data_IF_916582752701
#
_entry.id   IF_916582752701
#
_cell.length_a   1.000
_cell.length_b   1.000
_cell.length_c   1.000
_cell.angle_alpha   90.00
_cell.angle_beta   90.00
_cell.angle_gamma   90.00
#
_symmetry.space_group_name_H-M   'P 1'
#
loop_
_entity.id
_entity.type
_entity.pdbx_description
1 polymer ?
#
# COMPACT_ATOMS: atom_id res chain seq x y z
N UNK A 1 -10.26 20.09 13.43
CA UNK A 1 -10.69 18.48 13.76
C UNK A 1 -9.78 17.64 13.35
N UNK A 2 -9.33 17.60 15.10
CA UNK A 2 -8.41 16.55 14.93
C UNK A 2 -8.52 15.42 13.86
N UNK A 3 -7.44 14.54 13.19
CA UNK A 3 -7.83 13.43 12.43
C UNK A 3 -7.97 12.24 12.42
N UNK A 4 -8.07 12.10 13.93
CA UNK A 4 -8.15 11.01 14.67
C UNK A 4 -10.13 10.56 15.29
N UNK A 5 -10.94 11.56 15.49
CA UNK A 5 -12.19 11.88 15.68
C UNK A 5 -12.84 10.90 14.22
N UNK A 6 -12.29 10.58 13.24
CA UNK A 6 -13.08 10.20 12.14
C UNK A 6 -12.75 8.53 12.27
N UNK A 7 -14.05 7.99 11.44
CA UNK A 7 -13.86 6.75 11.66
C UNK A 7 -13.13 6.18 10.28
N UNK A 8 -12.06 4.90 10.76
CA UNK A 8 -11.07 4.85 9.80
C UNK A 8 -11.15 5.03 8.24
N UNK A 9 -12.83 4.54 7.63
CA UNK A 9 -12.74 4.61 6.56
C UNK A 9 -13.14 6.02 5.70
N UNK A 10 -13.55 7.29 6.21
CA UNK A 10 -13.96 8.35 6.17
C UNK A 10 -12.07 8.68 6.71
N UNK A 11 -11.60 8.22 7.16
CA UNK A 11 -9.93 9.31 7.33
C UNK A 11 -9.28 8.62 5.60
N UNK A 12 -9.78 7.53 5.55
CA UNK A 12 -9.14 6.71 4.21
C UNK A 12 -9.54 7.81 2.58
N UNK A 13 -10.94 7.76 3.21
CA UNK A 13 -11.59 8.25 1.63
C UNK A 13 -11.09 9.71 1.77
N UNK A 14 -10.93 10.90 2.56
CA UNK A 14 -10.39 12.08 2.66
C UNK A 14 -9.12 12.13 2.42
N UNK A 15 -8.16 11.41 3.09
CA UNK A 15 -6.93 10.80 1.96
C UNK A 15 -6.90 10.99 0.83
N UNK A 16 -7.46 10.07 0.19
CA UNK A 16 -7.40 9.83 -1.48
C UNK A 16 -8.18 10.82 -1.88
N UNK A 17 -8.85 11.84 -1.07
CA UNK A 17 -9.42 12.91 -2.13
C UNK A 17 -8.31 14.06 -2.40
N UNK A 18 -7.26 14.14 -1.04
CA UNK A 18 -6.21 14.85 -0.58
C UNK A 18 -5.52 14.75 -1.71
N UNK A 19 -5.19 13.45 -1.78
CA UNK A 19 -4.24 12.65 -3.47
C UNK A 19 -4.41 12.89 -4.44
N UNK A 20 -5.48 12.58 -4.54
CA UNK A 20 -6.18 13.19 -6.10
C UNK A 20 -6.64 14.90 -6.82
N UNK A 21 -7.20 15.47 -5.57
CA UNK A 21 -7.17 17.20 -5.62
C UNK A 21 -5.65 18.09 -5.86
N UNK A 22 -4.45 17.59 -5.59
CA UNK A 22 -3.08 18.15 -6.12
C UNK A 22 -2.65 17.99 -7.26
N UNK A 23 -3.02 18.36 -7.63
CA UNK A 23 -2.84 18.57 -9.67
C UNK A 23 -2.85 17.14 -10.36
N UNK A 24 -1.86 17.17 -10.87
CA UNK A 24 -1.70 15.75 -11.67
C UNK A 24 -1.04 14.72 -10.68
N UNK A 25 -1.83 13.54 -10.34
CA UNK A 25 -1.46 12.94 -9.28
C UNK A 25 0.25 11.91 -9.58
N UNK A 26 1.43 12.33 -9.02
CA UNK A 26 2.31 11.75 -9.10
C UNK A 26 2.48 10.22 -8.52
N UNK A 27 3.56 9.21 -8.68
CA UNK A 27 3.83 7.86 -8.65
C UNK A 27 3.17 7.58 -6.98
N UNK A 28 3.87 8.63 -6.07
CA UNK A 28 3.47 8.80 -4.64
C UNK A 28 2.50 8.56 -3.97
N UNK A 29 1.47 9.42 -4.83
CA UNK A 29 0.34 9.40 -4.47
C UNK A 29 -0.64 8.60 -5.19
N UNK A 30 -0.48 7.92 -5.91
CA UNK A 30 -0.91 6.43 -6.46
C UNK A 30 -0.72 5.43 -5.40
N UNK A 31 0.35 5.43 -4.95
CA UNK A 31 0.84 4.35 -4.37
C UNK A 31 -0.26 4.66 -2.32
N UNK A 32 -1.02 5.81 -2.35
CA UNK A 32 -1.21 5.59 -1.28
C UNK A 32 -3.06 4.86 -1.68
N UNK A 33 -3.58 5.02 -2.48
CA UNK A 33 -4.69 4.16 -3.19
C UNK A 33 -4.32 2.75 -3.43
N UNK A 34 -3.14 2.34 -3.40
CA UNK A 34 -2.99 1.31 -3.86
C UNK A 34 -2.93 0.58 -2.14
N UNK A 35 -2.02 1.54 -1.83
CA UNK A 35 -2.01 0.81 0.14
C UNK A 35 -3.58 0.64 0.43
N UNK A 36 -4.38 1.55 0.20
CA UNK A 36 -5.66 1.71 0.77
C UNK A 36 -6.70 0.52 0.38
N UNK A 37 -6.68 -0.10 -0.83
CA UNK A 37 -6.84 -1.10 -2.16
C UNK A 37 -6.41 -2.67 -1.62
N UNK A 38 -5.24 -2.16 -1.19
CA UNK A 38 -4.73 -3.86 -1.02
C UNK A 38 -3.94 -4.46 0.68
N UNK A 39 -4.13 -3.35 1.37
CA UNK A 39 -3.13 -3.59 2.30
C UNK A 39 -4.37 -3.57 3.68
N UNK A 40 -5.84 -3.27 3.38
CA UNK A 40 -7.07 -3.09 3.89
C UNK A 40 -8.06 -4.86 3.41
N UNK A 41 -8.86 -4.57 4.16
CA UNK A 41 -9.85 -5.87 4.14
C UNK A 41 -10.76 -5.60 3.30
N UNK A 42 -11.26 -6.39 2.71
CA UNK A 42 -11.99 -6.37 1.20
C UNK A 42 -13.42 -5.40 1.73
N UNK A 43 -14.13 -5.44 3.14
CA UNK A 43 -15.21 -4.97 3.92
C UNK A 43 -14.56 -3.42 4.30
N UNK A 44 -13.56 -3.09 4.31
CA UNK A 44 -12.72 -1.93 5.00
C UNK A 44 -12.77 -1.38 3.44
N UNK A 45 -12.49 -1.48 2.62
CA UNK A 45 -12.13 -0.61 1.04
C UNK A 45 -13.80 -0.76 0.73
N UNK A 46 -15.15 -1.43 0.70
CA UNK A 46 -16.41 -1.23 1.01
C UNK A 46 -16.67 -0.10 1.41
N UNK A 47 -16.35 0.00 2.68
CA UNK A 47 -16.65 1.25 4.05
C UNK A 47 -15.61 2.51 3.48
N UNK A 48 -14.32 2.76 2.58
CA UNK A 48 -14.15 3.25 1.95
C UNK A 48 -14.84 3.94 0.88
N UNK A 49 -15.25 3.14 -0.08
CA UNK A 49 -16.17 3.79 -1.05
C UNK A 49 -17.41 4.46 -0.67
N UNK A 50 -18.24 3.90 0.52
CA UNK A 50 -19.37 4.13 0.79
C UNK A 50 -18.85 5.59 2.07
N UNK A 51 -18.07 5.70 2.03
CA UNK A 51 -17.70 6.75 2.94
C UNK A 51 -17.15 8.04 1.95
N UNK A 52 -16.33 7.72 0.65
CA UNK A 52 -16.11 8.69 -0.30
C UNK A 52 -17.64 9.29 -1.17
N UNK A 53 -18.19 8.21 -1.59
CA UNK A 53 -19.68 8.69 -2.00
C UNK A 53 -20.50 9.71 -1.43
N UNK A 54 -20.32 9.51 0.12
CA UNK A 54 -21.32 10.45 0.97
C UNK A 54 -20.57 11.63 1.50
N UNK A 55 -18.99 12.14 1.08
CA UNK A 55 -18.08 12.73 1.96
C UNK A 55 -18.30 13.89 0.29
N UNK A 56 -18.09 12.88 -0.90
CA UNK A 56 -17.61 13.99 -1.96
C UNK A 56 -18.69 14.20 -3.34
N UNK A 57 -19.77 13.78 -3.41
CA UNK A 57 -21.01 13.44 -4.00
C UNK A 57 -20.50 12.55 -5.82
N UNK A 58 -19.28 11.90 -5.80
CA UNK A 58 -19.16 11.50 -6.63
C UNK A 58 -18.78 10.18 -6.21
N UNK A 59 -18.38 8.58 -7.18
CA UNK A 59 -17.75 7.71 -6.36
C UNK A 59 -16.29 7.55 -6.67
N UNK A 60 -15.43 6.85 -5.33
CA UNK A 60 -14.10 6.47 -5.82
C UNK A 60 -13.38 6.58 -7.44
N UNK A 61 -14.35 5.86 -7.90
CA UNK A 61 -14.00 5.10 -9.34
C UNK A 61 -13.97 6.49 -10.67
N UNK A 62 -14.85 7.64 -10.45
CA UNK A 62 -15.00 8.31 -11.24
C UNK A 62 -13.95 9.76 -10.92
N UNK A 63 -13.63 9.58 -9.63
CA UNK A 63 -12.54 10.74 -8.99
C UNK A 63 -11.27 10.04 -9.86
N UNK A 64 -11.03 8.92 -9.73
CA UNK A 64 -9.82 8.33 -10.34
C UNK A 64 -10.05 8.42 -11.95
N UNK A 65 -11.13 8.27 -12.47
CA UNK A 65 -10.93 8.05 -13.54
C UNK A 65 -11.00 9.59 -14.26
N UNK A 66 -10.98 10.92 -13.51
CA UNK A 66 -11.45 11.82 -13.72
C UNK A 66 -9.54 12.40 -13.67
N UNK A 67 -9.06 12.30 -12.62
CA UNK A 67 -7.72 13.07 -12.21
C UNK A 67 -6.62 12.06 -12.42
N UNK A 68 -6.39 10.54 -13.05
CA UNK A 68 -5.57 9.94 -13.13
C UNK A 68 -5.22 9.51 -14.19
N UNK A 69 -3.82 10.24 -14.55
CA UNK A 69 -3.61 10.51 -16.56
C UNK A 69 -3.11 9.84 -17.38
N UNK A 70 -2.74 8.73 -16.80
CA UNK A 70 -1.97 7.23 -17.38
C UNK A 70 -3.21 6.42 -17.72
N UNK A 71 -3.49 5.84 -18.70
CA UNK A 71 -4.66 5.07 -18.87
C UNK A 71 -4.42 3.89 -18.30
N UNK A 72 -2.90 3.18 -18.03
CA UNK A 72 -2.52 2.34 -17.48
C UNK A 72 -2.48 2.48 -16.16
N UNK A 73 -2.11 3.55 -15.52
CA UNK A 73 -2.31 3.42 -13.93
C UNK A 73 -3.99 3.31 -13.44
N UNK A 74 -4.44 3.79 -14.49
CA UNK A 74 -5.71 4.10 -14.54
C UNK A 74 -6.66 2.45 -14.55
N UNK A 75 -6.34 2.22 -15.01
CA UNK A 75 -7.08 0.53 -15.29
C UNK A 75 -6.44 -0.36 -14.32
N UNK A 76 -4.92 -0.34 -13.81
CA UNK A 76 -4.27 -0.88 -12.80
C UNK A 76 -5.64 -0.44 -11.63
N UNK A 77 -5.69 0.76 -11.47
CA UNK A 77 -6.41 1.70 -9.88
C UNK A 77 -7.84 1.52 -9.77
N UNK A 78 -8.09 0.90 -10.99
CA UNK A 78 -9.99 0.87 -10.95
C UNK A 78 -10.31 -0.87 -10.95
N UNK A 79 -9.50 -1.21 -11.41
CA UNK A 79 -9.58 -2.95 -10.94
C UNK A 79 -9.25 -2.74 -9.42
N UNK A 80 -8.16 -2.34 -8.98
CA UNK A 80 -7.77 -2.53 -7.34
C UNK A 80 -9.43 -2.07 -6.55
N UNK A 81 -9.74 -0.67 -6.54
CA UNK A 81 -11.12 -0.44 -6.18
C UNK A 81 -11.99 -0.53 -6.19
N UNK A 82 -12.31 -0.81 -7.23
CA UNK A 82 -13.54 -1.50 -7.66
C UNK A 82 -13.94 -2.98 -6.81
N UNK A 83 -12.82 -3.99 -6.70
CA UNK A 83 -12.84 -5.39 -5.86
C UNK A 83 -13.42 -5.22 -5.27
N UNK A 84 -13.96 -6.10 -4.41
CA UNK A 84 -14.70 -6.89 -3.73
C UNK A 84 -13.85 -8.45 -3.27
N UNK A 85 -13.27 -8.80 -3.67
CA UNK A 85 -12.41 -10.17 -3.55
C UNK A 85 -12.86 -10.87 -2.21
N UNK A 86 -13.10 -11.51 -2.70
CA UNK A 86 -13.58 -13.19 -1.84
C UNK A 86 -12.49 -13.48 -0.44
N UNK A 87 -12.66 -13.25 0.79
CA UNK A 87 -11.76 -13.25 1.84
C UNK A 87 -11.80 -14.51 2.50
N UNK A 88 -12.10 -15.53 1.92
CA UNK A 88 -11.90 -16.74 2.44
C UNK A 88 -10.77 -17.81 1.89
N UNK A 89 -9.97 -18.33 2.68
CA UNK A 89 -8.94 -19.42 1.99
C UNK A 89 -9.38 -20.32 1.12
N UNK A 90 -9.21 -19.92 -0.02
CA UNK A 90 -9.64 -21.04 -1.49
C UNK A 90 -8.95 -20.61 -2.18
N UNK A 91 -7.32 -21.76 -2.46
CA UNK A 91 -6.61 -21.27 -3.06
C UNK A 91 -6.36 -22.88 -4.00
N UNK A 92 -5.94 -22.30 -5.45
CA UNK A 92 -5.69 -23.31 -6.47
C UNK A 92 -4.42 -23.28 -6.64
N UNK A 93 -4.09 -24.25 -6.39
CA UNK A 93 -1.96 -24.88 -6.58
C UNK A 93 -2.40 -24.35 -8.08
N UNK A 94 -2.76 -25.48 -8.84
CA UNK A 94 -2.53 -25.28 -10.62
C UNK A 94 -2.61 -23.78 -10.94
N UNK A 95 -3.74 -23.36 -10.90
CA UNK A 95 -3.85 -21.64 -11.27
C UNK A 95 -2.63 -20.98 -10.90
N UNK A 96 -2.65 -21.28 -9.67
CA UNK A 96 -1.30 -20.34 -9.12
C UNK A 96 0.33 -20.58 -9.25
N UNK A 97 0.49 -21.63 -10.34
CA UNK A 97 1.92 -21.99 -10.62
C UNK A 97 1.71 -21.85 -12.37
N UNK A 98 0.43 -21.46 -13.17
CA UNK A 98 -0.07 -21.08 -14.35
C UNK A 98 0.27 -19.31 -13.82
N UNK A 99 -0.19 -18.94 -13.05
CA UNK A 99 -0.31 -17.79 -13.18
C UNK A 99 1.02 -16.74 -12.70
N UNK A 100 1.76 -17.78 -11.90
CA UNK A 100 3.43 -17.50 -11.70
C UNK A 100 4.21 -17.55 -12.55
N UNK A 101 3.94 -18.73 -13.92
CA UNK A 101 4.58 -18.51 -14.85
C UNK A 101 4.34 -17.72 -16.00
N UNK A 102 2.90 -16.90 -16.38
CA UNK A 102 2.70 -16.14 -16.91
C UNK A 102 3.46 -14.34 -16.43
N UNK A 103 3.56 -14.40 -15.13
CA UNK A 103 3.92 -13.11 -14.79
C UNK A 103 5.22 -13.24 -14.81
N UNK A 104 6.08 -14.19 -14.93
CA UNK A 104 7.28 -14.27 -14.96
C UNK A 104 7.40 -14.02 -16.53
N UNK A 105 7.26 -14.54 -17.29
CA UNK A 105 7.18 -14.08 -18.99
C UNK A 105 6.87 -12.84 -19.07
N UNK A 106 5.69 -12.11 -18.62
CA UNK A 106 5.48 -10.69 -18.79
C UNK A 106 6.78 -10.08 -18.06
N UNK A 107 7.20 -9.99 -17.09
CA UNK A 107 8.44 -9.52 -16.51
C UNK A 107 9.21 -9.98 -17.65
N UNK A 108 10.17 -10.84 -17.99
CA UNK A 108 11.10 -11.24 -18.37
C UNK A 108 11.14 -10.30 -20.21
N UNK A 109 9.92 -10.22 -20.51
CA UNK A 109 9.42 -9.45 -21.78
C UNK A 109 9.41 -8.22 -21.92
N UNK A 110 9.39 -7.59 -20.32
CA UNK A 110 9.60 -6.11 -19.97
C UNK A 110 8.24 -5.55 -20.78
N UNK A 111 6.78 -6.49 -20.48
CA UNK A 111 5.37 -6.26 -20.52
C UNK A 111 4.36 -6.36 -19.83
N UNK A 112 5.24 -5.24 -18.96
CA UNK A 112 4.06 -5.47 -17.56
C UNK A 112 2.43 -4.86 -17.75
N UNK A 113 2.15 -4.07 -18.74
CA UNK A 113 1.33 -3.51 -18.88
C UNK A 113 0.11 -4.75 -19.84
N UNK A 114 1.00 -5.71 -20.07
CA UNK A 114 -0.05 -7.30 -20.26
C UNK A 114 -1.73 -7.18 -19.41
N UNK A 115 -2.66 -7.40 -20.33
CA UNK A 115 -4.01 -7.02 -19.53
C UNK A 115 -4.19 -8.38 -18.55
N UNK A 116 -3.29 -9.69 -18.64
CA UNK A 116 -3.48 -10.75 -17.82
C UNK A 116 -3.05 -9.93 -16.35
N UNK A 117 -1.51 -9.10 -16.54
CA UNK A 117 -1.02 -8.75 -15.51
C UNK A 117 -1.83 -8.13 -14.55
N UNK A 118 -2.49 -7.47 -15.02
CA UNK A 118 -3.77 -6.14 -14.32
C UNK A 118 -4.40 -7.26 -14.22
N UNK A 119 -5.15 -7.90 -14.96
CA UNK A 119 -6.41 -9.04 -14.29
C UNK A 119 -6.04 -9.54 -12.77
N UNK A 120 -4.94 -10.64 -13.21
CA UNK A 120 -4.33 -11.32 -12.19
C UNK A 120 -3.89 -10.18 -10.83
N UNK A 121 -3.15 -9.33 -10.93
CA UNK A 121 -3.61 -8.45 -9.60
C UNK A 121 -4.60 -8.30 -9.12
N UNK A 122 -5.16 -7.30 -10.15
CA UNK A 122 -6.59 -6.84 -9.60
C UNK A 122 -7.48 -7.85 -9.00
N UNK A 123 -8.22 -8.74 -9.41
CA UNK A 123 -9.31 -9.71 -9.58
C UNK A 123 -8.80 -11.13 -8.20
N UNK A 124 -7.52 -11.30 -8.44
CA UNK A 124 -7.55 -12.57 -7.63
C UNK A 124 -7.82 -12.44 -6.12
N UNK A 125 -8.30 -13.31 -5.54
CA UNK A 125 -8.15 -13.46 -3.92
C UNK A 125 -7.21 -13.11 -3.34
N UNK A 126 -6.87 -12.74 -2.11
CA UNK A 126 -5.15 -12.32 -1.43
C UNK A 126 -4.57 -13.95 -1.28
N UNK A 127 -5.68 -14.86 -0.89
CA UNK A 127 -4.59 -15.79 -0.78
C UNK A 127 -4.19 -16.72 -1.56
N UNK A 128 -4.91 -16.65 -3.18
CA UNK A 128 -4.25 -17.02 -4.26
C UNK A 128 -3.33 -16.49 -4.57
N UNK A 129 -2.95 -14.53 -4.65
CA UNK A 129 -2.03 -14.32 -4.94
C UNK A 129 -0.72 -14.64 -4.40
N UNK A 130 -1.15 -14.57 -2.94
CA UNK A 130 -0.23 -15.04 -2.23
C UNK A 130 0.78 -16.41 -2.50
N UNK A 131 -0.11 -17.40 -2.88
CA UNK A 131 0.02 -18.75 -3.11
C UNK A 131 1.12 -18.86 -4.64
N UNK A 132 0.24 -17.70 -6.02
CA UNK A 132 1.17 -17.19 -6.87
C UNK A 132 2.40 -16.73 -7.08
N UNK A 133 2.81 -15.73 -5.88
CA UNK A 133 3.75 -15.33 -5.59
C UNK A 133 5.01 -16.48 -4.67
N UNK A 134 4.33 -16.95 -4.06
CA UNK A 134 5.19 -17.85 -3.21
C UNK A 134 5.69 -19.19 -3.92
N UNK A 135 4.72 -19.52 -5.12
CA UNK A 135 5.11 -20.28 -6.23
C UNK A 135 6.19 -19.75 -7.50
N UNK A 136 6.33 -18.69 -7.39
CA UNK A 136 6.73 -17.46 -8.39
C UNK A 136 8.55 -17.87 -7.58
N UNK A 137 8.52 -17.35 -6.05
CA UNK A 137 9.99 -17.24 -5.73
C UNK A 137 10.55 -18.75 -5.89
N UNK A 138 9.88 -19.79 -5.27
CA UNK A 138 10.25 -21.38 -5.51
C UNK A 138 10.74 -21.25 -6.76
N UNK A 139 9.97 -21.60 -7.70
CA UNK A 139 10.64 -21.40 -9.06
C UNK A 139 11.87 -20.69 -9.98
N UNK A 140 11.64 -19.33 -9.79
CA UNK A 140 12.36 -18.28 -10.49
C UNK A 140 13.49 -17.75 -9.04
N UNK A 141 13.55 -18.39 -7.92
CA UNK A 141 14.55 -18.08 -7.03
C UNK A 141 14.74 -17.03 -6.94
N UNK A 142 13.69 -15.74 -6.95
CA UNK A 142 13.85 -14.63 -6.90
C UNK A 142 12.57 -13.91 -6.36
N UNK A 143 12.16 -13.30 -5.44
CA UNK A 143 10.77 -12.30 -5.15
C UNK A 143 10.41 -11.54 -6.34
N UNK A 144 8.95 -11.82 -6.76
CA UNK A 144 8.49 -11.06 -8.20
C UNK A 144 8.42 -9.60 -7.82
N UNK A 145 8.36 -8.66 -6.88
CA UNK A 145 8.75 -7.62 -6.67
C UNK A 145 10.32 -7.22 -7.35
N UNK A 146 11.26 -7.67 -6.56
CA UNK A 146 12.45 -7.67 -6.95
C UNK A 146 12.62 -8.27 -8.25
N UNK A 147 11.63 -9.16 -9.10
CA UNK A 147 11.85 -9.39 -10.45
C UNK A 147 11.32 -8.26 -10.99
N UNK A 148 10.27 -7.08 -10.77
CA UNK A 148 9.80 -6.27 -11.37
C UNK A 148 11.01 -5.03 -11.65
N UNK A 149 11.34 -4.90 -10.74
CA UNK A 149 12.47 -3.68 -10.20
C UNK A 149 13.14 -4.07 -10.88
N UNK A 150 14.40 -5.12 -11.35
CA UNK A 150 14.83 -5.52 -12.35
C UNK A 150 14.52 -5.44 -13.79
N UNK A 151 13.20 -5.53 -14.29
CA UNK A 151 12.34 -5.30 -15.68
C UNK A 151 13.09 -4.11 -15.96
N UNK A 152 12.32 -2.88 -14.95
CA UNK A 152 12.64 -1.61 -15.56
C UNK A 152 11.75 -0.75 -14.19
N UNK A 153 12.51 0.43 -14.80
CA UNK A 153 11.92 1.70 -13.41
C UNK A 153 10.97 2.46 -13.76
N UNK A 154 9.82 1.85 -14.54
CA UNK A 154 8.49 2.48 -15.11
C UNK A 154 8.17 2.86 -13.93
N UNK A 155 7.35 4.38 -14.32
CA UNK A 155 5.82 4.12 -13.22
C UNK A 155 4.98 3.05 -12.60
N UNK A 156 4.52 2.68 -13.79
CA UNK A 156 4.21 1.24 -14.07
C UNK A 156 4.59 0.11 -13.01
N UNK A 157 5.66 -0.40 -13.69
CA UNK A 157 6.60 -1.41 -12.67
C UNK A 157 6.71 -0.41 -11.03
N UNK A 158 6.83 0.23 -10.85
CA UNK A 158 7.09 0.68 -9.18
C UNK A 158 5.48 0.61 -8.54
N UNK A 159 4.60 1.00 -9.18
CA UNK A 159 3.22 0.54 -8.51
C UNK A 159 2.86 -0.70 -8.70
N UNK A 160 2.96 -1.61 -9.96
CA UNK A 160 2.77 -2.91 -9.59
C UNK A 160 4.08 -3.19 -7.98
N UNK A 161 4.73 -2.91 -8.13
CA UNK A 161 5.66 -3.65 -6.84
C UNK A 161 5.35 -3.35 -5.46
N UNK A 162 4.64 -1.55 -5.28
CA UNK A 162 3.70 -1.67 -4.30
C UNK A 162 2.48 -2.61 -4.40
N UNK A 163 1.83 -2.65 -5.30
CA UNK A 163 0.38 -3.96 -4.82
C UNK A 163 0.93 -5.26 -4.86
N UNK A 164 2.18 -5.31 -5.14
CA UNK A 164 2.59 -7.14 -4.94
C UNK A 164 2.85 -7.25 -3.09
N UNK A 165 3.65 -6.10 -3.15
CA UNK A 165 4.31 -5.70 -1.54
C UNK A 165 3.20 -5.63 -0.60
N UNK A 166 2.15 -4.78 -0.71
CA UNK A 166 0.59 -4.56 0.08
C UNK A 166 0.23 -5.80 -0.38
N UNK A 167 0.12 -6.59 -0.33
CA UNK A 167 -0.70 -7.93 -0.73
C UNK A 167 0.28 -9.10 0.05
N UNK A 168 1.78 -9.48 -0.37
CA UNK A 168 2.22 -10.50 0.00
C UNK A 168 3.19 -10.14 1.54
N UNK A 169 4.01 -8.54 1.79
CA UNK A 169 4.47 -8.43 2.71
C UNK A 169 4.67 -6.69 3.11
N UNK A 170 2.98 -6.66 3.44
CA UNK A 170 3.11 -5.38 3.58
C UNK A 170 3.43 -4.21 4.95
N UNK A 171 4.06 -5.36 5.49
CA UNK A 171 5.21 -4.74 6.64
C UNK A 171 6.30 -4.59 6.14
N UNK A 172 6.68 -5.12 4.92
CA UNK A 172 7.85 -4.42 4.43
C UNK A 172 7.67 -2.75 3.56
N UNK A 173 6.28 -2.86 2.65
CA UNK A 173 6.27 -1.76 2.29
C UNK A 173 6.04 -0.68 3.34
N UNK A 174 5.43 -1.08 4.05
CA UNK A 174 5.02 0.06 4.87
C UNK A 174 6.48 0.80 5.92
N UNK A 175 7.53 -0.81 6.20
CA UNK A 175 8.55 0.00 6.93
C UNK A 175 9.54 0.87 5.99
N UNK A 176 9.51 0.50 4.36
CA UNK A 176 10.24 1.09 3.19
C UNK A 176 9.42 3.01 3.48
N UNK A 177 8.44 2.96 3.42
CA UNK A 177 7.30 4.11 3.41
C UNK A 177 7.97 4.79 4.37
N UNK A 178 8.17 4.67 5.66
CA UNK A 178 8.53 4.81 6.90
C UNK A 178 10.06 5.64 6.97
N UNK A 179 10.70 4.72 6.33
CA UNK A 179 12.41 4.79 5.76
C UNK A 179 12.15 5.89 5.02
N UNK A 180 11.69 6.00 4.15
CA UNK A 180 11.71 7.15 2.44
C UNK A 180 11.44 8.39 3.99
N UNK A 181 10.24 8.31 4.75
CA UNK A 181 9.46 9.48 5.12
C UNK A 181 10.85 10.14 5.97
N UNK A 182 11.51 9.17 6.86
CA UNK A 182 12.62 9.97 7.43
C UNK A 182 14.13 10.19 7.01
N UNK A 183 14.30 9.93 6.32
CA UNK A 183 15.88 9.86 4.84
C UNK A 183 16.23 11.53 4.44
N UNK A 184 14.63 11.93 4.40
CA UNK A 184 14.84 13.63 4.04
C UNK A 184 15.52 14.35 4.91
N UNK A 185 15.94 15.74 4.17
CA UNK A 185 16.52 16.79 5.13
C UNK A 185 15.34 17.30 6.42
N UNK A 186 14.40 17.35 5.28
CA UNK A 186 13.09 17.30 6.66
C UNK A 186 12.07 16.12 6.24
N UNK A 187 11.66 15.40 7.74
CA UNK A 187 10.66 14.57 7.77
C UNK A 187 9.87 14.58 7.22
N UNK A 188 8.98 13.83 6.38
CA UNK A 188 7.75 13.63 5.34
C UNK A 188 6.46 13.62 6.73
N UNK A 189 6.24 14.10 7.63
CA UNK A 189 5.19 14.07 8.41
C UNK A 189 3.80 13.42 8.01
N UNK A 190 3.78 13.40 6.86
CA UNK A 190 2.45 12.96 6.31
C UNK A 190 2.45 11.53 5.83
N UNK A 191 3.41 11.24 5.07
CA UNK A 191 3.74 9.69 4.81
C UNK A 191 3.80 9.13 6.33
N UNK A 192 4.59 9.28 6.81
CA UNK A 192 5.11 8.86 7.99
C UNK A 192 4.17 8.28 9.24
N UNK A 193 3.11 9.45 9.43
CA UNK A 193 1.89 9.25 10.36
C UNK A 193 0.82 8.24 9.53
N UNK A 194 1.02 8.33 8.10
CA UNK A 194 -0.08 7.47 7.39
C UNK A 194 0.45 6.09 7.69
N UNK A 195 1.66 5.87 7.30
CA UNK A 195 2.45 4.54 7.64
C UNK A 195 1.91 3.94 8.58
N UNK A 196 2.18 4.59 10.13
CA UNK A 196 2.27 4.29 11.08
C UNK A 196 0.21 4.09 11.57
N UNK A 197 -0.25 4.64 11.11
CA UNK A 197 -2.02 4.72 11.23
C UNK A 197 -2.65 3.53 10.60
N UNK A 198 -2.21 3.33 9.06
CA UNK A 198 -2.39 2.00 8.56
C UNK A 198 -2.15 0.82 8.97
N UNK A 199 -1.29 0.91 10.10
CA UNK A 199 -0.86 -0.35 10.63
C UNK A 199 -0.59 -0.73 11.96
N UNK A 200 -0.88 0.27 12.62
CA UNK A 200 -0.46 0.26 14.39
C UNK A 200 -1.25 -0.87 14.92
N UNK A 201 -2.46 -1.22 14.94
CA UNK A 201 -3.47 -2.08 15.36
C UNK A 201 -3.02 -3.38 14.86
N UNK A 202 -2.54 -3.39 13.42
CA UNK A 202 -2.57 -4.71 12.54
C UNK A 202 -1.47 -5.60 12.78
N UNK A 203 -0.07 -4.88 12.59
CA UNK A 203 0.88 -5.91 12.53
C UNK A 203 2.99 -4.60 12.83
N UNK A 204 2.43 -3.86 13.62
CA UNK A 204 4.03 -2.66 13.69
C UNK A 204 4.71 -3.20 14.41
N UNK A 205 4.89 -4.46 15.05
CA UNK A 205 5.54 -5.37 15.64
C UNK A 205 6.61 -5.72 14.03
N UNK A 206 5.98 -6.04 12.99
CA UNK A 206 6.76 -6.73 12.47
C UNK A 206 7.12 -5.59 11.16
N UNK A 207 6.35 -4.51 11.42
CA UNK A 207 7.43 -3.39 10.68
C UNK A 207 8.17 -2.83 11.43
N UNK A 208 8.63 -2.49 13.05
CA UNK A 208 10.36 -2.37 13.56
C UNK A 208 11.11 -3.21 13.15
N UNK A 209 10.51 -4.84 12.91
CA UNK A 209 11.60 -5.72 12.40
C UNK A 209 12.11 -5.42 11.06
N UNK A 210 11.44 -5.61 9.86
CA UNK A 210 11.70 -4.89 8.74
C UNK A 210 12.49 -3.63 8.85
N UNK A 211 12.29 -2.91 9.10
CA UNK A 211 12.86 -1.59 9.52
C UNK A 211 14.16 -1.33 10.37
N UNK A 212 14.20 -2.51 11.38
CA UNK A 212 15.36 -2.81 11.90
C UNK A 212 16.54 -3.55 10.98
N UNK A 213 16.00 -4.47 10.27
CA UNK A 213 16.79 -5.56 9.15
C UNK A 213 16.96 -4.67 8.28
N UNK A 214 16.42 -3.42 7.32
CA UNK A 214 16.88 -2.61 6.36
C UNK A 214 18.07 -1.76 7.30
N UNK A 215 17.48 -1.16 8.43
CA UNK A 215 18.52 0.22 8.78
C UNK A 215 19.61 -0.15 9.59
N UNK A 216 19.40 -1.53 10.25
CA UNK A 216 20.03 -1.54 11.49
C UNK A 216 19.94 -0.40 12.45
N UNK A 217 18.90 0.44 12.44
CA UNK A 217 18.74 1.10 13.45
C UNK A 217 17.47 0.85 14.11
N UNK A 218 16.59 1.01 15.38
CA UNK A 218 15.58 0.75 15.78
C UNK A 218 14.30 1.71 15.34
N UNK A 219 13.12 1.41 14.81
CA UNK A 219 12.62 2.66 14.23
C UNK A 219 11.95 3.57 15.35
N UNK A 220 12.03 3.20 16.62
CA UNK A 220 12.34 4.20 18.22
C UNK A 220 13.07 5.13 18.23
N UNK A 221 14.40 4.97 18.18
CA UNK A 221 15.48 5.55 17.27
C UNK A 221 15.50 6.41 16.54
N UNK A 222 15.06 5.98 15.43
CA UNK A 222 15.07 6.73 14.33
C UNK A 222 14.21 7.70 14.14
N UNK A 223 13.02 7.86 14.96
CA UNK A 223 11.77 8.73 14.84
C UNK A 223 12.55 9.65 16.15
N UNK A 224 13.13 9.55 17.29
CA UNK A 224 13.58 10.29 18.57
C UNK A 224 14.82 10.63 17.66
N UNK A 225 15.41 10.81 17.22
CA UNK A 225 16.90 11.15 16.42
C UNK A 225 15.95 12.28 15.16
N UNK A 226 14.73 12.18 14.82
CA UNK A 226 14.30 13.20 13.26
C UNK A 226 13.21 13.81 14.59
N UNK A 227 12.98 13.69 15.76
CA UNK A 227 11.53 14.70 15.68
C UNK A 227 11.95 15.19 17.04
N UNK A 228 12.12 16.36 17.94
CA UNK A 228 13.24 16.91 18.54
C UNK A 228 12.32 17.03 20.08
N UNK A 229 11.31 15.70 20.47
CA UNK A 229 10.90 15.32 21.88
C UNK A 229 10.65 13.94 21.49
N UNK A 230 11.44 12.59 20.31
CA UNK A 230 10.49 11.66 20.51
C UNK A 230 9.25 11.38 19.98
N UNK A 231 8.93 10.14 19.74
CA UNK A 231 7.63 9.65 19.23
C UNK A 231 6.56 10.12 20.10
N UNK A 232 6.66 10.26 21.38
CA UNK A 232 5.15 10.68 22.18
C UNK A 232 5.26 12.50 21.73
N UNK A 233 6.50 13.24 21.69
CA UNK A 233 6.25 14.58 21.35
C UNK A 233 5.52 14.55 19.86
N UNK A 234 6.52 13.88 18.97
CA UNK A 234 5.66 13.52 17.61
C UNK A 234 4.40 13.18 17.31
N UNK A 235 3.57 12.87 18.08
CA UNK A 235 2.31 11.91 18.10
C UNK A 235 1.43 13.73 18.49
N UNK A 236 2.08 13.82 19.83
CA UNK A 236 1.31 14.72 20.36
C UNK A 236 1.28 16.42 19.77
N UNK A 237 2.45 16.86 18.87
CA UNK A 237 2.39 17.39 17.93
C UNK A 237 1.60 17.82 16.69
N UNK A 238 1.08 16.32 15.98
CA UNK A 238 0.08 15.97 15.59
C UNK A 238 -1.30 16.25 15.67
N UNK A 239 -1.46 16.06 17.07
CA UNK A 239 -2.86 16.36 17.67
C UNK A 239 -3.38 14.89 17.86
N UNK A 240 -2.98 13.70 18.28
CA UNK A 240 -2.99 12.25 18.04
C UNK A 240 -3.68 12.03 19.64
N UNK A 241 -4.49 11.54 20.25
CA UNK A 241 -5.14 11.20 21.31
C UNK A 241 -4.60 9.96 21.76
N UNK A 242 -4.35 10.07 23.07
CA UNK A 242 -3.40 9.10 23.98
C UNK A 242 -3.94 7.49 24.09
N UNK A 243 -4.64 7.56 23.63
CA UNK A 243 -5.04 5.61 23.68
C UNK A 243 -4.66 4.81 22.42
N UNK A 244 -3.60 5.54 21.50
CA UNK A 244 -3.25 4.80 20.52
C UNK A 244 -1.45 4.71 20.84
N UNK A 245 -0.88 5.80 22.08
CA UNK A 245 0.41 5.96 22.44
C UNK A 245 0.54 4.52 23.57
N UNK A 246 -0.13 3.65 23.64
CA UNK A 246 0.17 2.78 24.66
C UNK A 246 0.09 1.54 24.00
N UNK A 247 -0.39 1.55 22.62
CA UNK A 247 -0.50 0.12 22.52
C UNK A 247 0.71 0.20 21.21
N UNK A 248 1.55 1.49 20.87
CA UNK A 248 2.55 1.30 20.16
C UNK A 248 3.63 1.38 20.81
N UNK A 249 3.97 1.11 21.87
CA UNK A 249 4.91 1.67 22.85
C UNK A 249 4.74 0.10 23.93
N UNK A 250 3.62 -0.81 23.77
CA UNK A 250 3.84 -2.06 24.16
C UNK A 250 4.09 -3.27 23.21
#
# INVERSE_FOLDING_TARGET
>A
MSYWMEEPPERDAKLVEKTLKRGKAGITQLQVIVEIACASSPNHLMAVRQAYCSLFDCSLEEAITSKVSSSLQKVLLLGLVSSYRYDRELVDLNVAKSEAAKLHEAIEKKQLDRDEVMWILSTRNFFQLRATFKHYKQNYQVPIYQAIMSSGSDDLGSLLRVVILCIDAPEKHFAEVIRASLSGHRTDVHSLARAILARVEIDMMKIKEEYFNMNKVSLDDAVVRKTSGGYKDFLDDLNWSKNLILTAQS
#
